data_IF_652164089804
#
_entry.id   IF_652164089804
#
_cell.length_a   1.000
_cell.length_b   1.000
_cell.length_c   1.000
_cell.angle_alpha   90.00
_cell.angle_beta   90.00
_cell.angle_gamma   90.00
#
_symmetry.space_group_name_H-M   'P 1'
#
loop_
_entity.id
_entity.type
_entity.pdbx_description
1 polymer ?
#
# COMPACT_ATOMS: atom_id res chain seq x y z
N UNK A 1 46.24 4.25 6.29
CA UNK A 1 46.24 4.42 5.20
C UNK A 1 45.49 3.77 4.07
N UNK A 2 44.27 3.86 3.88
CA UNK A 2 43.82 3.28 2.74
C UNK A 2 43.49 4.57 1.96
N UNK A 3 43.69 4.84 1.14
CA UNK A 3 42.73 6.25 0.38
C UNK A 3 42.36 5.35 -1.04
N UNK A 4 41.22 5.44 -0.68
CA UNK A 4 39.93 5.76 -2.00
C UNK A 4 40.07 6.76 -3.31
N UNK A 5 40.23 5.98 -4.09
CA UNK A 5 40.29 6.94 -5.03
C UNK A 5 39.43 8.27 -5.15
N UNK A 6 39.91 9.59 -5.38
CA UNK A 6 38.82 10.83 -6.27
C UNK A 6 37.84 10.34 -7.10
N UNK A 7 36.54 10.50 -6.23
CA UNK A 7 35.41 10.74 -7.57
C UNK A 7 34.30 9.57 -7.20
N UNK A 8 33.13 10.17 -6.18
CA UNK A 8 31.79 9.36 -6.47
C UNK A 8 31.02 10.01 -5.35
N UNK A 9 29.98 10.28 -5.32
CA UNK A 9 29.40 11.29 -3.68
C UNK A 9 28.09 10.29 -3.59
N UNK A 10 28.27 9.57 -2.15
CA UNK A 10 27.27 8.43 -1.82
C UNK A 10 25.77 8.75 -1.38
N UNK A 11 24.87 8.87 -2.04
CA UNK A 11 23.62 9.48 -1.21
C UNK A 11 23.40 8.18 -0.30
N UNK A 12 23.49 8.68 0.76
CA UNK A 12 22.98 7.38 2.17
C UNK A 12 21.45 7.72 2.37
N UNK A 13 20.35 7.31 1.81
CA UNK A 13 18.86 7.50 2.43
C UNK A 13 18.60 6.97 3.89
N UNK A 14 18.85 7.74 4.62
CA UNK A 14 18.28 7.40 6.29
C UNK A 14 16.93 7.65 6.16
N UNK A 15 15.95 6.74 6.99
CA UNK A 15 14.79 7.17 7.83
C UNK A 15 15.68 7.50 8.99
N UNK A 16 14.94 7.92 9.74
CA UNK A 16 14.95 8.20 11.11
C UNK A 16 13.06 7.89 11.54
N UNK A 17 13.34 6.65 12.57
CA UNK A 17 14.35 5.80 13.14
C UNK A 17 15.09 4.89 12.27
N UNK A 18 15.83 4.40 13.01
CA UNK A 18 16.54 2.87 12.60
C UNK A 18 16.27 2.36 11.42
N UNK A 19 17.51 2.13 10.87
CA UNK A 19 16.73 0.84 9.40
C UNK A 19 16.57 -0.26 9.90
N UNK A 20 15.02 -0.60 9.62
CA UNK A 20 14.64 -1.66 9.88
C UNK A 20 13.93 -2.04 8.18
N UNK A 21 14.92 -2.58 7.35
CA UNK A 21 14.32 -3.59 6.70
C UNK A 21 14.87 -4.67 7.31
N UNK A 22 14.24 -4.53 8.44
CA UNK A 22 13.25 -5.54 9.59
C UNK A 22 12.35 -4.30 10.51
N UNK A 23 11.27 -4.21 9.59
CA UNK A 23 10.24 -4.50 10.47
C UNK A 23 9.44 -5.46 9.47
N UNK A 24 10.86 -6.96 9.07
CA UNK A 24 9.77 -7.92 9.52
C UNK A 24 8.71 -8.17 10.50
N UNK A 25 8.26 -7.15 10.71
CA UNK A 25 6.97 -7.26 11.97
C UNK A 25 5.93 -8.51 10.73
N UNK A 26 5.07 -8.96 11.30
CA UNK A 26 4.03 -9.47 10.55
C UNK A 26 3.12 -8.49 9.62
N UNK A 27 3.42 -7.05 9.61
CA UNK A 27 2.93 -6.20 9.05
C UNK A 27 3.28 -5.56 7.71
N UNK A 28 5.00 -5.30 7.73
CA UNK A 28 5.77 -5.16 6.62
C UNK A 28 6.56 -6.13 6.28
N UNK A 29 5.88 -6.93 5.12
CA UNK A 29 6.49 -7.95 4.24
C UNK A 29 8.28 -7.48 3.94
N UNK A 30 8.90 -8.49 3.00
CA UNK A 30 10.21 -7.91 2.63
C UNK A 30 9.73 -7.76 0.89
N UNK A 31 8.77 -7.94 0.29
CA UNK A 31 8.45 -7.73 -0.77
C UNK A 31 7.88 -6.27 -1.17
N UNK A 32 7.40 -5.48 0.11
CA UNK A 32 6.93 -4.21 0.42
C UNK A 32 7.66 -3.20 0.06
N UNK A 33 9.39 -3.84 0.24
CA UNK A 33 10.17 -3.21 0.35
C UNK A 33 11.07 -2.98 -0.86
N UNK A 34 10.61 -3.71 -2.34
CA UNK A 34 11.23 -4.10 -3.40
C UNK A 34 11.51 -2.30 -4.30
N UNK A 35 12.05 -1.84 -4.29
CA UNK A 35 13.12 -1.05 -4.77
C UNK A 35 13.77 -1.71 -6.04
N UNK A 36 13.14 -1.43 -7.35
CA UNK A 36 14.14 -1.80 -8.66
C UNK A 36 14.66 -0.20 -9.49
N UNK A 37 14.17 0.85 -9.51
CA UNK A 37 14.84 1.86 -9.90
C UNK A 37 14.31 3.17 -8.56
N UNK A 38 15.42 3.98 -8.39
CA UNK A 38 15.32 5.46 -8.24
C UNK A 38 15.68 6.80 -8.76
N UNK A 39 15.10 7.79 -8.82
CA UNK A 39 15.33 9.20 -9.53
C UNK A 39 15.48 9.91 -9.02
N UNK A 40 16.22 10.36 -8.49
CA UNK A 40 16.62 11.85 -7.59
C UNK A 40 16.74 13.18 -7.94
N UNK A 41 16.41 14.23 -7.44
CA UNK A 41 15.94 15.72 -8.03
C UNK A 41 16.39 16.73 -7.02
N UNK A 42 17.24 17.84 -7.28
CA UNK A 42 17.36 18.47 -6.44
C UNK A 42 16.77 20.57 -6.88
N UNK A 43 16.41 20.70 -6.06
CA UNK A 43 15.86 22.35 -5.89
C UNK A 43 16.59 22.82 -5.26
N UNK A 44 16.98 24.93 -5.54
CA UNK A 44 16.92 25.46 -4.49
C UNK A 44 16.37 26.28 -3.40
N UNK A 45 16.36 25.64 -1.88
CA UNK A 45 15.29 26.12 -1.23
C UNK A 45 14.17 27.05 -1.46
N UNK A 46 12.69 27.20 -1.44
CA UNK A 46 11.98 28.47 -1.93
C UNK A 46 12.18 27.90 -3.17
N UNK A 47 12.58 27.33 -4.46
CA UNK A 47 12.16 27.20 -5.43
C UNK A 47 11.75 26.28 -6.44
N UNK A 48 11.09 26.18 -7.51
CA UNK A 48 10.23 25.16 -7.90
C UNK A 48 11.32 24.83 -8.99
N UNK A 49 11.98 25.10 -9.47
CA UNK A 49 13.12 24.53 -10.68
C UNK A 49 13.92 23.24 -9.91
N UNK A 50 14.02 22.57 -10.76
CA UNK A 50 15.08 21.49 -10.85
C UNK A 50 16.51 21.90 -10.88
N UNK A 51 17.42 21.50 -10.24
CA UNK A 51 18.41 22.42 -10.51
C UNK A 51 19.02 21.21 -10.81
N UNK A 52 19.42 19.77 -10.44
CA UNK A 52 19.92 18.67 -10.62
C UNK A 52 19.29 17.86 -10.79
N UNK A 53 19.08 16.47 -11.93
CA UNK A 53 18.26 15.42 -11.82
C UNK A 53 19.06 14.19 -12.80
N UNK A 54 18.46 13.37 -11.52
CA UNK A 54 19.36 11.61 -11.85
C UNK A 54 18.55 10.60 -12.08
N UNK A 55 17.99 10.31 -13.07
CA UNK A 55 17.20 9.37 -13.63
C UNK A 55 17.17 7.77 -13.42
N UNK A 56 16.75 7.03 -12.45
CA UNK A 56 17.47 5.56 -12.44
C UNK A 56 18.99 5.09 -11.97
N UNK A 57 19.06 6.30 -11.08
CA UNK A 57 20.41 6.30 -10.59
C UNK A 57 20.53 4.76 -9.79
N UNK A 58 21.70 4.33 -10.08
CA UNK A 58 22.06 3.17 -9.25
C UNK A 58 22.49 3.16 -7.75
N UNK A 59 22.01 2.09 -7.03
CA UNK A 59 22.28 1.60 -5.61
C UNK A 59 22.55 0.60 -5.03
N UNK A 60 23.29 0.94 -4.39
CA UNK A 60 24.17 -0.48 -3.16
C UNK A 60 22.54 -1.07 -2.32
N UNK A 61 22.79 -2.54 -1.62
CA UNK A 61 22.13 -2.83 -0.69
C UNK A 61 23.26 -2.80 0.24
N UNK A 62 22.92 -1.46 1.13
CA UNK A 62 23.17 -2.20 2.68
C UNK A 62 22.31 -3.14 3.81
N UNK A 63 22.87 -3.46 4.77
CA UNK A 63 22.21 -4.32 5.56
C UNK A 63 20.84 -3.72 5.84
N UNK A 64 21.10 -2.34 5.71
CA UNK A 64 20.08 -1.59 6.48
C UNK A 64 18.94 0.04 5.31
N UNK A 65 19.86 0.51 4.43
CA UNK A 65 19.44 1.14 3.17
C UNK A 65 19.90 1.11 1.91
N UNK A 66 19.52 1.48 1.45
CA UNK A 66 19.60 2.07 -0.11
C UNK A 66 20.98 2.94 -0.33
N UNK A 67 22.06 2.48 -1.04
CA UNK A 67 22.76 3.47 -1.00
C UNK A 67 23.03 4.06 -2.34
N UNK A 68 22.31 4.98 -2.47
CA UNK A 68 22.52 5.73 -4.20
C UNK A 68 24.00 6.61 -4.20
N UNK A 69 24.72 6.56 -5.53
CA UNK A 69 25.78 7.57 -5.54
C UNK A 69 25.64 8.74 -6.69
N UNK A 70 25.68 9.89 -6.58
CA UNK A 70 25.58 10.81 -7.24
C UNK A 70 26.76 11.41 -7.69
N UNK A 71 27.51 11.90 -9.29
CA UNK A 71 28.11 12.61 -9.50
C UNK A 71 28.50 13.62 -9.08
N UNK A 72 28.25 14.54 -8.01
CA UNK A 72 28.29 15.44 -7.35
C UNK A 72 29.13 16.31 -7.04
N UNK A 73 29.68 17.38 -6.91
CA UNK A 73 30.62 18.23 -6.29
C UNK A 73 30.14 18.71 -4.58
N UNK A 74 29.92 17.99 -3.65
CA UNK A 74 29.23 19.11 -2.14
C UNK A 74 29.52 20.36 -2.18
N UNK A 75 30.45 20.90 -2.67
CA UNK A 75 31.55 22.21 -1.91
C UNK A 75 30.78 23.30 -2.89
N UNK A 76 29.73 22.97 -4.08
CA UNK A 76 29.35 23.69 -5.22
C UNK A 76 27.37 23.74 -4.81
N UNK A 77 27.10 22.95 -4.10
CA UNK A 77 25.98 22.26 -4.04
C UNK A 77 24.95 23.40 -3.24
N UNK A 78 25.71 23.93 -1.96
CA UNK A 78 25.21 24.77 -1.33
C UNK A 78 24.22 24.06 -0.27
N UNK A 79 22.96 24.96 -0.04
CA UNK A 79 21.80 24.31 0.34
C UNK A 79 20.54 23.95 -0.70
N UNK A 80 20.37 22.60 -0.34
CA UNK A 80 19.28 22.08 -1.72
C UNK A 80 18.25 21.43 -0.91
N UNK A 81 16.56 21.17 -1.42
CA UNK A 81 15.78 20.49 -1.08
C UNK A 81 16.03 19.14 -2.21
N UNK A 82 15.66 18.60 -1.63
CA UNK A 82 16.06 16.57 -2.46
C UNK A 82 15.13 16.14 -2.09
N UNK A 83 14.22 15.32 -3.82
CA UNK A 83 13.58 14.62 -4.06
C UNK A 83 13.71 13.33 -4.08
N UNK A 84 13.17 12.27 -4.24
CA UNK A 84 13.65 10.92 -4.27
C UNK A 84 11.86 10.37 -4.82
N UNK A 85 11.98 9.68 -6.03
CA UNK A 85 10.87 9.13 -6.56
C UNK A 85 11.81 7.61 -7.03
N UNK A 86 10.87 6.38 -5.90
CA UNK A 86 11.29 4.93 -6.64
C UNK A 86 10.27 4.43 -7.11
N UNK A 87 10.76 3.35 -8.21
CA UNK A 87 9.64 2.45 -8.74
C UNK A 87 9.03 3.13 -9.49
N UNK A 88 9.39 4.09 -10.47
CA UNK A 88 8.54 4.79 -11.51
C UNK A 88 9.36 4.22 -13.16
N UNK A 89 8.63 3.50 -13.73
CA UNK A 89 8.79 3.00 -14.60
C UNK A 89 8.58 3.84 -16.15
N UNK A 90 8.58 4.88 -16.17
CA UNK A 90 8.23 6.17 -16.88
C UNK A 90 9.67 7.34 -16.76
N UNK A 91 11.03 6.50 -17.66
CA UNK A 91 11.59 7.16 -18.16
C UNK A 91 11.68 8.36 -18.66
N UNK A 92 10.92 8.19 -19.15
CA UNK A 92 10.02 10.17 -20.67
C UNK A 92 10.10 10.49 -19.80
N UNK A 93 9.47 10.45 -18.83
CA UNK A 93 8.15 11.59 -17.81
C UNK A 93 9.00 11.92 -16.80
N UNK A 94 10.38 10.86 -16.43
CA UNK A 94 11.02 11.73 -15.33
C UNK A 94 12.37 12.48 -16.33
N UNK A 95 12.68 12.17 -17.15
CA UNK A 95 13.50 13.57 -18.13
C UNK A 95 12.80 14.53 -18.33
N UNK A 96 12.00 14.44 -18.52
CA UNK A 96 10.89 15.34 -18.78
C UNK A 96 10.74 16.71 -17.51
N UNK A 97 11.13 16.26 -16.61
CA UNK A 97 10.78 17.37 -15.06
C UNK A 97 11.91 17.92 -14.80
N UNK A 98 11.46 19.44 -15.33
CA UNK A 98 11.72 20.79 -14.64
C UNK A 98 11.33 21.04 -13.37
N UNK A 99 10.77 21.24 -13.13
CA UNK A 99 9.82 21.88 -11.75
C UNK A 99 9.28 20.37 -10.59
N UNK A 100 8.89 21.38 -9.53
CA UNK A 100 8.39 20.79 -8.65
C UNK A 100 6.84 20.28 -9.20
N UNK A 101 6.45 20.88 -9.77
CA UNK A 101 5.03 20.86 -10.53
C UNK A 101 5.09 19.76 -11.47
N UNK A 102 6.26 19.37 -12.57
CA UNK A 102 6.36 18.56 -13.21
C UNK A 102 5.95 17.13 -12.39
N UNK A 103 7.23 17.10 -11.29
CA UNK A 103 7.11 16.12 -10.13
C UNK A 103 5.78 15.29 -10.11
N UNK A 104 4.54 16.97 -9.45
CA UNK A 104 3.20 16.17 -8.57
C UNK A 104 2.59 15.78 -9.88
N UNK A 105 3.16 16.10 -11.48
CA UNK A 105 2.20 15.24 -12.44
C UNK A 105 2.27 13.56 -12.50
N UNK A 106 3.67 13.53 -11.65
CA UNK A 106 4.32 11.88 -12.31
C UNK A 106 2.87 11.13 -11.13
N UNK A 107 2.61 9.97 -11.90
CA UNK A 107 1.71 8.77 -11.86
C UNK A 107 2.62 7.64 -11.74
N UNK A 108 2.10 6.58 -10.69
CA UNK A 108 2.14 5.31 -10.31
C UNK A 108 1.88 4.54 -11.76
N UNK A 109 2.81 3.33 -12.35
CA UNK A 109 2.85 2.43 -12.98
C UNK A 109 0.98 2.52 -12.83
N UNK A 110 0.21 1.92 -13.91
CA UNK A 110 -1.40 1.52 -13.91
C UNK A 110 -1.38 0.01 -14.11
N UNK A 111 -2.33 -0.03 -12.76
CA UNK A 111 -3.16 -1.52 -12.66
C UNK A 111 -4.20 -1.83 -13.27
N UNK A 112 -5.00 -2.53 -13.42
CA UNK A 112 -6.14 -2.77 -13.84
C UNK A 112 -6.51 -4.32 -13.41
N UNK A 113 -8.06 -4.57 -13.79
CA UNK A 113 -9.10 -5.76 -13.40
C UNK A 113 -8.46 -7.14 -13.55
N UNK A 114 -7.23 -7.05 -14.42
CA UNK A 114 -6.58 -8.07 -14.61
C UNK A 114 -5.03 -8.43 -14.03
N UNK A 115 -4.38 -6.96 -13.88
CA UNK A 115 -2.93 -7.13 -13.45
C UNK A 115 -3.02 -5.61 -12.32
N UNK A 116 -3.12 -6.72 -10.74
CA UNK A 116 -3.18 -6.18 -9.81
C UNK A 116 -1.86 -5.51 -9.46
N UNK A 117 -2.13 -4.69 -7.94
CA UNK A 117 -1.16 -3.79 -7.81
C UNK A 117 -0.35 -4.98 -6.72
N UNK A 118 1.27 -5.63 -7.01
CA UNK A 118 2.29 -6.74 -6.19
C UNK A 118 3.05 -6.19 -5.96
N UNK A 119 3.53 -6.04 -4.64
CA UNK A 119 4.69 -5.60 -4.14
C UNK A 119 5.59 -5.76 -4.38
N UNK A 120 5.72 -7.05 -5.05
CA UNK A 120 7.10 -7.69 -5.48
C UNK A 120 7.68 -6.91 -6.68
N UNK A 121 6.53 -6.18 -8.03
CA UNK A 121 6.80 -5.39 -8.70
C UNK A 121 7.32 -4.00 -8.84
N UNK A 122 8.01 -3.98 -7.00
CA UNK A 122 8.12 -2.45 -6.94
C UNK A 122 7.00 -1.94 -7.14
N UNK A 123 6.22 -1.10 -5.43
CA UNK A 123 5.14 -0.12 -5.30
C UNK A 123 6.22 1.28 -5.48
N UNK A 124 5.50 2.16 -6.46
CA UNK A 124 6.15 3.75 -6.37
C UNK A 124 6.08 4.35 -4.97
N UNK A 125 7.33 5.20 -4.79
CA UNK A 125 7.49 5.63 -3.50
C UNK A 125 8.09 7.10 -4.07
N UNK A 126 7.87 7.81 -3.16
CA UNK A 126 8.59 9.57 -3.13
C UNK A 126 8.71 9.91 -1.65
N UNK A 127 9.67 10.56 -1.46
CA UNK A 127 10.32 10.77 -0.16
C UNK A 127 10.89 12.69 -1.16
N UNK A 128 10.97 13.58 0.68
CA UNK A 128 11.56 14.58 0.68
C UNK A 128 12.73 14.99 1.67
N UNK A 129 13.66 15.46 1.31
CA UNK A 129 14.60 16.43 2.56
C UNK A 129 14.53 17.69 1.98
N UNK A 130 13.99 18.78 3.00
CA UNK A 130 13.89 20.31 2.74
C UNK A 130 15.38 20.74 3.82
N UNK A 131 15.78 21.51 2.53
CA UNK A 131 16.73 22.74 3.34
C UNK A 131 18.09 21.99 3.93
N UNK A 132 18.35 20.82 3.31
CA UNK A 132 19.98 20.36 3.34
C UNK A 132 20.65 21.09 3.01
N UNK A 133 21.59 21.57 4.05
CA UNK A 133 22.86 22.03 3.67
C UNK A 133 24.24 21.25 3.64
N UNK A 134 24.56 21.28 2.55
CA UNK A 134 25.80 20.32 2.18
C UNK A 134 27.22 21.13 2.73
N UNK A 135 26.70 22.40 3.27
CA UNK A 135 27.85 23.12 3.96
C UNK A 135 28.60 22.96 5.12
N UNK A 136 27.85 22.68 6.58
CA UNK A 136 27.72 22.36 7.50
C UNK A 136 28.69 21.04 7.94
N UNK A 137 30.09 21.36 7.61
CA UNK A 137 30.65 20.36 8.69
C UNK A 137 31.56 18.75 8.17
N UNK A 138 31.48 17.91 8.38
CA UNK A 138 32.28 16.44 7.74
C UNK A 138 30.38 16.21 7.12
N UNK A 139 29.47 16.54 7.30
CA UNK A 139 28.19 15.99 6.67
C UNK A 139 28.06 15.98 5.34
N UNK A 140 28.49 14.97 4.65
CA UNK A 140 28.11 14.63 2.73
C UNK A 140 26.69 13.08 2.99
N UNK A 141 25.77 13.42 3.96
CA UNK A 141 24.91 11.93 3.77
C UNK A 141 23.03 13.01 4.03
N UNK A 142 22.72 12.97 2.94
CA UNK A 142 21.21 13.23 3.17
C UNK A 142 20.23 12.57 2.74
N UNK A 143 19.36 12.19 4.23
CA UNK A 143 18.59 11.36 4.75
C UNK A 143 17.06 11.53 3.95
N UNK A 144 16.56 10.86 3.02
CA UNK A 144 15.01 10.69 2.49
C UNK A 144 14.27 9.50 3.31
N UNK A 145 13.38 9.80 3.55
CA UNK A 145 12.57 8.75 4.02
C UNK A 145 11.27 8.54 2.99
N UNK A 146 11.18 7.56 2.14
CA UNK A 146 10.00 6.70 1.01
C UNK A 146 8.85 6.65 1.23
N UNK A 147 7.98 6.98 1.27
CA UNK A 147 6.21 6.78 1.17
C UNK A 147 5.90 6.18 0.18
N UNK A 148 5.52 4.67 0.26
CA UNK A 148 4.33 4.19 -0.95
C UNK A 148 3.31 4.88 -1.36
N UNK A 149 2.46 5.01 -2.18
CA UNK A 149 1.27 5.42 -3.01
C UNK A 149 0.34 4.77 -2.82
N UNK A 150 0.67 3.52 -2.17
CA UNK A 150 -0.72 2.76 -1.69
C UNK A 150 -1.33 2.59 -0.73
N UNK A 151 -2.03 1.95 0.19
CA UNK A 151 -3.02 1.26 1.10
C UNK A 151 -2.65 0.25 1.16
N UNK A 152 -2.84 -0.58 2.42
CA UNK A 152 -2.71 -2.15 2.47
C UNK A 152 -3.91 -2.58 3.33
N UNK A 153 -4.98 -3.24 3.07
CA UNK A 153 -5.83 -3.86 3.34
C UNK A 153 -5.54 -5.62 3.72
N UNK A 154 -5.58 -5.67 4.97
CA UNK A 154 -5.26 -7.08 5.88
C UNK A 154 -6.43 -7.78 5.72
N UNK A 155 -7.48 -8.59 5.05
CA UNK A 155 -8.43 -8.93 5.15
C UNK A 155 -8.32 -10.08 6.01
N UNK A 156 -8.88 -10.53 7.12
CA UNK A 156 -9.26 -11.29 7.94
C UNK A 156 -10.84 -12.15 8.13
N UNK A 157 -11.20 -13.47 7.84
CA UNK A 157 -12.04 -13.98 7.94
C UNK A 157 -12.23 -15.03 8.98
N UNK A 158 -13.39 -14.39 9.98
CA UNK A 158 -12.95 -16.06 10.88
C UNK A 158 -14.66 -16.12 11.28
N UNK A 159 -14.75 -18.10 11.81
CA UNK A 159 -16.24 -18.48 12.22
C UNK A 159 -15.94 -18.75 13.52
N UNK A 160 -16.43 -17.72 14.01
CA UNK A 160 -16.47 -17.87 16.34
C UNK A 160 -17.06 -19.09 16.14
N UNK A 161 -18.55 -19.21 16.08
CA UNK A 161 -19.11 -20.07 16.65
C UNK A 161 -19.02 -21.46 15.53
N UNK A 162 -18.37 -21.96 14.38
CA UNK A 162 -18.64 -22.76 13.82
C UNK A 162 -17.30 -22.95 12.94
N UNK A 163 -16.24 -23.12 13.38
CA UNK A 163 -14.67 -22.77 12.10
C UNK A 163 -14.63 -24.02 11.03
N UNK A 164 -15.60 -24.83 11.03
CA UNK A 164 -15.97 -26.07 9.93
C UNK A 164 -16.57 -25.04 8.42
N UNK A 165 -17.22 -23.99 8.92
CA UNK A 165 -18.76 -23.04 7.85
C UNK A 165 -17.70 -23.33 6.44
N UNK A 166 -16.84 -22.79 6.32
CA UNK A 166 -16.27 -23.00 4.33
C UNK A 166 -15.08 -23.37 4.60
N UNK A 167 -14.42 -24.04 3.59
CA UNK A 167 -13.36 -24.08 2.75
C UNK A 167 -12.94 -23.47 1.57
N UNK A 168 -14.20 -22.54 0.78
CA UNK A 168 -13.85 -22.08 -0.19
C UNK A 168 -14.51 -20.22 -0.04
N UNK A 169 -13.45 -19.70 0.44
CA UNK A 169 -13.77 -18.23 0.74
C UNK A 169 -13.39 -17.20 0.20
N UNK A 170 -13.66 -16.30 -1.05
CA UNK A 170 -13.05 -15.44 -1.47
C UNK A 170 -13.73 -14.01 -1.39
N UNK A 171 -12.93 -12.85 -1.99
CA UNK A 171 -13.46 -11.44 -2.24
C UNK A 171 -12.92 -10.62 -3.23
N UNK A 172 -13.87 -9.56 -3.38
CA UNK A 172 -13.72 -8.67 -4.40
C UNK A 172 -13.81 -7.63 -4.05
N UNK A 173 -12.94 -6.64 -4.68
CA UNK A 173 -12.66 -4.84 -4.64
C UNK A 173 -13.32 -4.30 -5.31
N UNK A 174 -14.24 -3.74 -5.37
CA UNK A 174 -14.44 -2.69 -6.55
C UNK A 174 -14.26 -1.26 -6.74
N UNK A 175 -14.95 -0.36 -7.05
CA UNK A 175 -13.99 1.02 -7.11
C UNK A 175 -12.17 1.50 -6.84
N UNK A 176 -11.85 0.08 -7.44
CA UNK A 176 -9.92 0.45 -6.93
C UNK A 176 -9.12 1.10 -7.82
N UNK A 177 -8.78 1.95 -7.49
CA UNK A 177 -8.45 3.01 -8.60
C UNK A 177 -6.84 2.45 -9.35
N UNK A 178 -7.13 2.95 -10.47
CA UNK A 178 -6.20 2.49 -11.71
C UNK A 178 -4.84 2.86 -11.63
N UNK A 179 -4.74 4.18 -10.99
CA UNK A 179 -3.06 4.62 -10.51
C UNK A 179 -2.99 5.75 -9.74
N UNK A 180 -2.57 6.14 -9.54
CA UNK A 180 -2.05 7.47 -8.64
C UNK A 180 -1.08 8.50 -8.61
N UNK A 181 -1.34 9.62 -8.13
CA UNK A 181 0.11 10.51 -8.44
C UNK A 181 1.40 10.03 -7.30
N UNK A 182 2.77 9.96 -7.53
CA UNK A 182 3.47 9.64 -7.12
C UNK A 182 3.32 10.74 -5.60
N UNK A 183 3.09 11.77 -6.20
CA UNK A 183 3.33 12.51 -4.63
C UNK A 183 1.80 13.45 -5.04
N UNK A 184 1.12 13.22 -3.74
CA UNK A 184 -0.29 13.93 -3.67
C UNK A 184 -0.25 14.78 -4.47
N UNK A 185 -1.38 14.81 -5.04
CA UNK A 185 -1.64 16.00 -5.83
C UNK A 185 -3.19 16.45 -6.01
N UNK A 186 -3.36 17.20 -4.98
CA UNK A 186 -4.66 17.74 -4.34
C UNK A 186 -5.52 18.19 -5.28
N UNK A 187 -5.02 18.84 -6.71
CA UNK A 187 -5.60 19.41 -7.73
C UNK A 187 -6.08 18.57 -8.99
N UNK A 188 -5.29 17.42 -8.96
CA UNK A 188 -5.59 16.39 -9.48
C UNK A 188 -6.62 15.23 -8.92
N UNK A 189 -7.75 15.38 -9.43
CA UNK A 189 -8.64 14.61 -9.10
C UNK A 189 -9.09 13.10 -10.05
N UNK A 190 -9.19 11.96 -9.97
CA UNK A 190 -9.30 10.79 -10.77
C UNK A 190 -10.59 10.88 -11.17
N UNK A 191 -11.50 10.75 -12.28
CA UNK A 191 -12.54 10.31 -13.03
C UNK A 191 -12.90 9.01 -12.67
N UNK A 192 -14.16 8.99 -12.94
CA UNK A 192 -15.02 7.81 -12.70
C UNK A 192 -14.42 6.52 -13.94
N UNK A 193 -13.72 7.13 -14.99
CA UNK A 193 -13.09 5.86 -16.15
C UNK A 193 -11.57 5.38 -15.06
N UNK A 194 -11.10 6.49 -14.41
CA UNK A 194 -9.47 5.84 -13.03
C UNK A 194 -10.02 4.78 -12.55
N UNK A 195 -11.25 4.16 -12.35
CA UNK A 195 -11.81 3.28 -11.21
C UNK A 195 -12.13 1.81 -11.81
N UNK A 196 -11.77 0.76 -10.79
CA UNK A 196 -11.88 -0.71 -11.60
C UNK A 196 -12.50 -1.41 -10.77
N UNK A 197 -13.23 -1.98 -11.21
CA UNK A 197 -13.73 -3.68 -10.32
C UNK A 197 -12.58 -5.06 -10.79
N UNK A 198 -12.44 -5.76 -9.61
CA UNK A 198 -11.25 -6.94 -10.09
C UNK A 198 -12.06 -7.46 -10.54
N UNK A 199 -11.16 -8.59 -11.28
CA UNK A 199 -12.12 -9.40 -12.76
C UNK A 199 -13.08 -10.32 -12.00
N UNK A 200 -11.97 -10.82 -10.96
CA UNK A 200 -12.96 -12.38 -9.95
C UNK A 200 -12.74 -12.01 -8.83
N UNK A 201 -13.60 -13.33 -8.03
CA UNK A 201 -13.25 -12.83 -6.67
C UNK A 201 -12.01 -13.77 -6.57
N UNK A 202 -10.96 -13.43 -5.48
CA UNK A 202 -9.94 -13.81 -5.02
C UNK A 202 -9.84 -14.86 -3.72
N UNK A 203 -9.39 -16.06 -3.83
CA UNK A 203 -9.61 -16.70 -2.74
C UNK A 203 -8.66 -16.14 -1.67
N UNK A 204 -9.29 -15.99 -0.17
CA UNK A 204 -8.89 -16.35 0.87
C UNK A 204 -8.19 -17.62 1.45
N UNK A 205 -7.00 -17.12 2.07
CA UNK A 205 -5.76 -18.52 2.33
C UNK A 205 -5.83 -18.75 3.96
N UNK A 206 -6.58 -20.39 3.94
CA UNK A 206 -6.23 -20.46 5.39
C UNK A 206 -5.06 -20.74 6.29
N UNK A 207 -4.63 -19.74 7.34
CA UNK A 207 -3.81 -19.69 8.20
C UNK A 207 -3.46 -20.42 9.34
N UNK A 208 -4.30 -21.36 8.80
CA UNK A 208 -4.02 -23.09 10.09
C UNK A 208 -4.74 -22.54 11.29
N UNK A 209 -5.41 -21.18 11.84
CA UNK A 209 -5.78 -20.49 13.35
C UNK A 209 -7.30 -20.40 12.75
N UNK A 210 -8.25 -21.16 12.27
CA UNK A 210 -9.80 -20.83 12.26
C UNK A 210 -9.86 -20.07 11.02
N UNK A 211 -8.60 -18.98 10.60
CA UNK A 211 -8.69 -17.92 9.71
C UNK A 211 -8.67 -17.98 8.66
N UNK A 212 -8.94 -16.85 7.42
CA UNK A 212 -8.52 -16.89 6.35
C UNK A 212 -7.80 -15.54 5.83
N UNK A 213 -6.79 -15.34 5.44
CA UNK A 213 -6.69 -14.31 4.82
C UNK A 213 -5.58 -13.37 3.98
N UNK A 214 -5.64 -12.45 3.89
CA UNK A 214 -5.37 -11.91 2.58
C UNK A 214 -5.22 -10.80 2.85
N UNK A 215 -3.38 -10.28 1.91
CA UNK A 215 -3.19 -8.42 1.81
C UNK A 215 -3.01 -8.12 0.59
N UNK A 216 -4.32 -7.08 0.38
CA UNK A 216 -4.60 -6.71 -0.48
C UNK A 216 -3.98 -4.87 -1.14
N UNK A 217 -3.31 -4.58 -2.20
CA UNK A 217 -2.60 -2.88 -2.22
C UNK A 217 -3.50 -2.57 -3.25
N UNK A 218 -4.01 -1.17 -2.92
CA UNK A 218 -5.04 -0.41 -3.32
C UNK A 218 -4.01 0.92 -3.27
N UNK A 219 -4.23 1.06 -4.43
CA UNK A 219 -3.28 3.07 -4.57
C UNK A 219 -4.28 3.87 -4.07
N UNK A 220 -3.64 5.00 -3.30
CA UNK A 220 -4.47 6.12 -2.72
C UNK A 220 -5.22 6.64 -3.67
N UNK A 221 -6.89 6.80 -3.30
CA UNK A 221 -8.11 7.35 -3.74
C UNK A 221 -8.86 8.29 -3.17
N UNK A 222 -9.71 8.91 -3.65
CA UNK A 222 -10.93 10.10 -3.00
C UNK A 222 -12.05 8.99 -2.99
N UNK A 223 -12.37 8.24 -3.91
CA UNK A 223 -13.57 7.28 -3.96
C UNK A 223 -13.49 5.89 -3.14
N UNK A 224 -14.26 5.64 -2.12
CA UNK A 224 -14.48 4.76 -1.29
C UNK A 224 -14.63 3.49 -2.17
N UNK A 225 -14.11 2.35 -1.51
CA UNK A 225 -13.74 1.11 -2.42
C UNK A 225 -14.91 0.00 -1.81
N UNK A 226 -15.39 -0.70 -2.36
CA UNK A 226 -16.58 -1.55 -2.05
C UNK A 226 -16.03 -3.00 -2.03
N UNK A 227 -16.05 -3.71 -0.58
CA UNK A 227 -15.68 -4.95 -0.35
C UNK A 227 -16.93 -5.63 -0.13
N UNK A 228 -16.87 -6.72 -1.45
CA UNK A 228 -17.55 -8.10 -1.75
C UNK A 228 -17.15 -9.12 -0.96
N UNK A 229 -17.23 -9.64 -0.11
CA UNK A 229 -17.23 -11.68 0.12
C UNK A 229 -18.08 -12.41 0.02
N UNK A 230 -17.53 -13.08 -0.08
CA UNK A 230 -17.64 -14.84 -0.54
C UNK A 230 -17.98 -16.00 0.27
N UNK A 231 -18.98 -16.29 1.02
CA UNK A 231 -18.66 -17.49 1.89
C UNK A 231 -19.32 -18.62 1.32
N UNK A 232 -19.81 -20.11 2.17
CA UNK A 232 -20.60 -20.95 2.74
C UNK A 232 -21.49 -21.16 3.65
N UNK A 233 -22.52 -21.65 3.75
CA UNK A 233 -23.10 -21.93 5.15
C UNK A 233 -22.85 -23.42 5.19
N UNK A 234 -22.28 -24.23 6.21
CA UNK A 234 -22.15 -25.49 6.83
C UNK A 234 -22.15 -26.49 5.62
N UNK A 235 -21.14 -26.33 5.00
CA UNK A 235 -21.04 -27.15 3.45
C UNK A 235 -21.70 -26.83 2.42
N UNK A 236 -22.69 -26.23 2.32
CA UNK A 236 -23.73 -26.05 1.38
C UNK A 236 -22.88 -25.52 -0.24
N UNK A 237 -23.18 -25.76 -0.83
CA UNK A 237 -23.38 -25.47 -2.38
C UNK A 237 -23.83 -23.75 -2.54
N UNK A 238 -24.63 -23.39 -1.62
CA UNK A 238 -25.21 -21.99 -1.76
C UNK A 238 -23.76 -21.14 -1.85
N UNK A 239 -23.50 -20.75 -2.58
CA UNK A 239 -23.11 -19.41 -2.00
C UNK A 239 -23.38 -18.13 -1.07
N UNK A 240 -23.43 -17.77 -0.09
CA UNK A 240 -23.36 -16.31 0.15
C UNK A 240 -22.45 -14.87 -0.16
N UNK A 241 -23.30 -14.01 -0.79
CA UNK A 241 -22.62 -12.82 -0.78
C UNK A 241 -22.53 -11.74 0.77
N UNK A 242 -22.16 -11.06 1.01
CA UNK A 242 -21.84 -10.16 1.83
C UNK A 242 -21.48 -8.94 1.15
N UNK A 243 -21.66 -7.73 0.97
CA UNK A 243 -20.92 -6.24 0.57
C UNK A 243 -21.03 -5.50 1.56
N UNK A 244 -19.85 -4.25 1.56
CA UNK A 244 -19.26 -3.35 2.47
C UNK A 244 -18.52 -2.26 1.71
N UNK A 245 -19.29 -1.05 2.05
CA UNK A 245 -17.65 0.11 1.76
C UNK A 245 -16.32 -0.15 2.53
N UNK A 246 -15.42 0.09 2.12
CA UNK A 246 -14.08 0.34 2.92
C UNK A 246 -14.12 1.16 3.27
N UNK A 247 -13.15 1.43 4.19
CA UNK A 247 -12.23 3.00 4.54
C UNK A 247 -11.22 3.93 3.09
N UNK A 248 -11.44 5.03 3.07
CA UNK A 248 -10.97 4.98 1.81
C UNK A 248 -9.59 5.42 2.07
N UNK A 249 -9.17 4.35 0.31
CA UNK A 249 -7.17 4.35 0.79
C UNK A 249 -6.28 5.17 0.93
N UNK A 250 -5.84 5.56 2.04
CA UNK A 250 -4.71 6.47 2.25
C UNK A 250 -3.44 5.73 2.02
N UNK A 251 -2.65 6.96 1.20
CA UNK A 251 -1.30 6.45 1.17
C UNK A 251 -0.29 5.88 2.18
N UNK A 252 0.43 4.58 2.29
CA UNK A 252 0.92 4.16 3.24
C UNK A 252 0.30 3.57 4.40
N UNK A 253 -0.96 3.82 4.25
CA UNK A 253 -2.14 3.06 5.40
C UNK A 253 -1.93 1.59 5.93
N UNK A 254 -2.64 1.32 6.98
CA UNK A 254 -2.79 -0.31 7.28
C UNK A 254 -4.01 0.01 7.69
N UNK A 255 -4.82 -1.25 6.76
CA UNK A 255 -6.54 -1.24 7.58
C UNK A 255 -6.35 -2.99 7.63
N UNK A 256 -6.65 -2.86 8.75
CA UNK A 256 -7.02 -4.54 9.59
C UNK A 256 -8.26 -4.29 9.47
N UNK A 257 -9.20 -5.39 8.48
CA UNK A 257 -10.48 -5.67 7.97
C UNK A 257 -10.76 -7.28 8.83
N UNK A 258 -11.29 -7.14 9.82
CA UNK A 258 -11.74 -8.66 10.37
C UNK A 258 -13.25 -8.60 9.90
N UNK A 259 -13.81 -9.85 9.37
CA UNK A 259 -15.33 -10.03 8.96
C UNK A 259 -15.30 -11.37 10.41
N UNK A 260 -16.31 -11.18 11.04
CA UNK A 260 -16.75 -12.66 11.70
C UNK A 260 -18.25 -12.75 11.26
N UNK A 261 -18.34 -14.34 10.63
CA UNK A 261 -20.12 -14.63 10.58
C UNK A 261 -20.49 -15.48 11.74
N UNK A 262 -21.24 -15.26 12.25
CA UNK A 262 -22.23 -16.02 13.26
C UNK A 262 -23.09 -16.95 12.66
N UNK A 263 -23.39 -18.01 13.12
CA UNK A 263 -25.02 -18.68 13.31
C UNK A 263 -25.83 -17.36 14.12
N UNK A 264 -26.49 -17.26 13.50
CA UNK A 264 -27.92 -16.43 13.95
C UNK A 264 -28.19 -17.48 14.73
N UNK A 265 -28.32 -16.69 16.02
CA UNK A 265 -29.37 -17.94 17.03
C UNK A 265 -31.03 -17.69 16.40
N UNK A 266 -31.16 -19.35 16.03
CA UNK A 266 -32.49 -19.32 15.82
C UNK A 266 -33.58 -18.89 16.65
N UNK A 267 -34.50 -18.26 16.16
CA UNK A 267 -35.57 -17.94 16.90
C UNK A 267 -36.22 -19.25 17.62
N UNK A 268 -36.61 -19.48 18.78
CA UNK A 268 -36.96 -20.06 19.60
C UNK A 268 -38.17 -21.40 19.05
N UNK A 269 -37.96 -21.60 17.74
CA UNK A 269 -38.93 -22.93 16.68
C UNK A 269 -38.00 -23.91 17.02
N UNK A 270 -38.28 -24.61 18.02
CA UNK A 270 -38.08 -26.33 17.81
C UNK A 270 -37.52 -27.05 16.35
N UNK A 271 -35.85 -27.23 16.69
CA UNK A 271 -35.13 -27.63 15.03
C UNK A 271 -35.92 -29.59 15.16
N UNK A 272 -36.50 -29.61 13.92
CA UNK A 272 -36.53 -31.03 13.81
C UNK A 272 -35.53 -31.48 12.99
N UNK A 273 -35.11 -32.97 13.12
CA UNK A 273 -33.96 -33.15 12.48
C UNK A 273 -33.74 -33.59 11.29
N UNK A 274 -34.70 -33.27 10.02
CA UNK A 274 -34.93 -33.31 8.62
C UNK A 274 -34.66 -31.89 7.85
N UNK A 275 -34.79 -30.64 9.05
CA UNK A 275 -34.40 -29.18 7.68
C UNK A 275 -33.35 -29.06 7.57
N UNK A 276 -32.83 -29.08 6.34
CA UNK A 276 -31.72 -28.33 5.09
C UNK A 276 -31.42 -27.53 5.90
N UNK A 277 -30.90 -26.97 7.39
CA UNK A 277 -30.78 -25.57 8.32
C UNK A 277 -30.19 -24.66 6.87
N UNK A 278 -31.00 -23.81 7.13
CA UNK A 278 -31.14 -22.43 6.19
C UNK A 278 -30.56 -21.60 7.77
N UNK A 279 -29.63 -21.77 8.05
CA UNK A 279 -29.60 -20.51 9.93
C UNK A 279 -29.24 -19.76 8.78
N UNK A 280 -29.96 -18.51 9.64
CA UNK A 280 -29.56 -16.84 8.92
C UNK A 280 -28.32 -16.93 9.46
N UNK A 281 -27.40 -16.53 8.69
CA UNK A 281 -26.36 -15.99 8.95
C UNK A 281 -25.54 -14.50 9.34
N UNK A 282 -24.88 -13.81 10.41
CA UNK A 282 -24.96 -12.53 10.41
C UNK A 282 -23.16 -12.57 10.33
N UNK A 283 -22.93 -10.92 9.30
CA UNK A 283 -21.57 -11.06 9.58
C UNK A 283 -21.00 -9.81 10.67
N UNK A 284 -20.60 -9.68 11.11
CA UNK A 284 -19.79 -8.33 11.89
C UNK A 284 -18.74 -8.20 11.01
N UNK A 285 -18.25 -6.90 10.34
CA UNK A 285 -17.21 -6.32 9.93
C UNK A 285 -16.73 -5.50 11.37
N UNK A 286 -15.46 -5.07 11.43
CA UNK A 286 -14.21 -4.60 11.86
C UNK A 286 -13.62 -3.79 11.42
N UNK A 287 -13.47 -2.37 11.26
CA UNK A 287 -11.71 -2.17 10.59
C UNK A 287 -10.82 -1.25 11.50
N UNK A 288 -9.73 -2.04 11.93
CA UNK A 288 -8.78 -0.88 12.47
C UNK A 288 -8.16 -0.54 11.43
N UNK A 289 -7.38 0.76 11.93
CA UNK A 289 -6.97 1.71 10.79
C UNK A 289 -6.04 2.65 11.51
N UNK A 290 -4.83 1.90 11.07
CA UNK A 290 -3.23 2.75 11.27
C UNK A 290 -2.78 3.92 9.74
N UNK A 291 -1.96 4.79 10.46
CA UNK A 291 -1.51 5.37 9.97
C UNK A 291 -0.04 4.94 9.25
N UNK A 292 0.70 6.04 8.91
CA UNK A 292 2.00 5.74 8.16
C UNK A 292 3.04 5.30 9.34
N UNK A 293 2.89 5.97 10.46
CA UNK A 293 3.84 5.70 11.70
C UNK A 293 3.25 4.36 12.42
N UNK A 294 2.05 3.66 11.95
CA UNK A 294 1.90 2.56 12.72
C UNK A 294 0.63 3.03 13.68
N UNK A 295 0.56 4.75 13.78
CA UNK A 295 -0.33 4.71 14.99
C UNK A 295 -1.95 4.25 14.69
N UNK A 296 -2.77 3.73 16.02
CA UNK A 296 -3.83 3.41 15.88
C UNK A 296 -4.73 5.13 15.67
N UNK A 297 -5.88 5.13 14.51
CA UNK A 297 -6.40 6.41 14.37
C UNK A 297 -7.77 6.14 13.92
N UNK A 298 -8.32 5.07 13.97
CA UNK A 298 -9.63 4.87 13.65
C UNK A 298 -10.03 3.27 14.04
N UNK A 299 -11.35 3.32 14.53
CA UNK A 299 -12.04 1.85 14.84
C UNK A 299 -13.27 2.33 14.01
N UNK A 300 -13.72 1.36 13.15
CA UNK A 300 -14.86 0.93 12.70
C UNK A 300 -15.70 -0.17 12.77
N UNK A 301 -17.18 -0.65 13.54
CA UNK A 301 -17.39 -1.85 13.35
C UNK A 301 -19.09 -1.56 12.39
N UNK A 302 -19.67 -2.65 11.65
CA UNK A 302 -20.61 -3.00 11.15
C UNK A 302 -21.08 -4.19 10.77
N UNK A 303 -22.82 -4.10 11.11
CA UNK A 303 -23.46 -5.75 10.88
C UNK A 303 -23.71 -5.66 9.89
N UNK A 304 -23.55 -6.75 8.88
CA UNK A 304 -24.06 -6.77 7.15
C UNK A 304 -24.98 -8.47 7.68
N UNK A 305 -25.72 -7.56 6.50
CA UNK A 305 -26.81 -9.11 6.18
C UNK A 305 -26.82 -10.22 5.11
N UNK A 306 -26.67 -10.98 4.95
CA UNK A 306 -25.98 -11.96 3.64
C UNK A 306 -27.83 -11.56 2.73
N UNK A 307 -26.77 -11.26 1.59
CA UNK A 307 -27.63 -11.52 -0.15
C UNK A 307 -27.39 -13.25 -0.14
N UNK A 308 -28.60 -13.84 -1.08
CA UNK A 308 -28.61 -15.05 -1.39
C UNK A 308 -28.33 -14.64 -3.11
N UNK A 309 -27.04 -15.03 -3.67
CA UNK A 309 -26.98 -15.09 -4.85
C UNK A 309 -27.22 -16.68 -5.32
N UNK A 310 -27.89 -16.49 -5.94
CA UNK A 310 -28.15 -17.93 -7.35
C UNK A 310 -27.37 -17.89 -8.06
#
# INVERSE_FOLDING_TARGET
MWQLPEKQVVLKLFAEGNITSRVIDSDNTAEEQTINNLSVFFTDPSSDAVTHKFVYSGFSEVSDYKLVTLPLDPATLGTKDIYVVANCDNEVALNAVQTIDDLKLLTAAKVNKNNLLLPLNGIAMYGTTPAFDFNIGSRKEAVVTVVRTCAKYRLKLTFPDNPQLSSDNRFLIANAATYTYIIRNEKAVLTDNDYFTYASAIPLVDNGSQAYTYSAYVYEASRIPRLYFYTHADSSTDKREYSVDLPVPFRNYLYDILLEVYESPSDSRTRTANSDSNAAQVCRMSVDTYDGNGELVSYQSTELHSDKVN
#
